data_IF_546110371602
#
_entry.id   IF_546110371602
#
_cell.length_a   1.000
_cell.length_b   1.000
_cell.length_c   1.000
_cell.angle_alpha   90.00
_cell.angle_beta   90.00
_cell.angle_gamma   90.00
#
_symmetry.space_group_name_H-M   'P 1'
#
loop_
_entity.id
_entity.type
_entity.pdbx_description
1 polymer ?
#
# COMPACT_ATOMS: atom_id res chain seq x y z
N UNK A 1 -11.09 0.66 -16.78
CA UNK A 1 -9.73 0.91 -16.26
C UNK A 1 -9.65 0.37 -15.17
N UNK A 2 -10.24 0.80 -14.22
CA UNK A 2 -10.32 0.32 -12.54
C UNK A 2 -10.96 -1.36 -12.96
N UNK A 3 -12.01 -1.32 -13.33
CA UNK A 3 -12.25 -3.05 -13.60
C UNK A 3 -10.87 -4.37 -14.14
N UNK A 4 -10.04 -3.61 -15.12
CA UNK A 4 -9.19 -4.71 -15.66
C UNK A 4 -8.46 -4.77 -14.61
N UNK A 5 -7.70 -3.68 -13.53
CA UNK A 5 -7.10 -3.53 -12.34
C UNK A 5 -7.11 -4.86 -11.29
N UNK A 6 -8.94 -4.38 -10.99
CA UNK A 6 -9.19 -5.01 -9.82
C UNK A 6 -9.27 -6.94 -10.13
N UNK A 7 -9.60 -6.89 -11.36
CA UNK A 7 -9.43 -8.38 -12.17
C UNK A 7 -8.30 -9.41 -12.09
N UNK A 8 -6.91 -8.15 -12.11
CA UNK A 8 -6.06 -8.80 -12.71
C UNK A 8 -5.79 -9.27 -10.72
N UNK A 9 -6.02 -8.24 -9.49
CA UNK A 9 -5.86 -8.75 -8.20
C UNK A 9 -6.44 -10.37 -8.22
N UNK A 10 -7.52 -10.18 -8.27
CA UNK A 10 -8.22 -11.58 -8.21
C UNK A 10 -7.46 -12.91 -9.41
N UNK A 11 -6.90 -12.57 -10.00
CA UNK A 11 -6.51 -13.95 -10.71
C UNK A 11 -5.11 -14.29 -10.26
N UNK A 12 -4.00 -13.22 -9.54
CA UNK A 12 -2.98 -13.55 -9.06
C UNK A 12 -3.12 -14.01 -7.47
N UNK A 13 -3.88 -13.56 -7.00
CA UNK A 13 -4.06 -13.06 -5.07
C UNK A 13 -5.32 -14.25 -4.92
N UNK A 14 -6.08 -14.95 -6.16
CA UNK A 14 -7.28 -15.31 -5.61
C UNK A 14 -8.85 -14.72 -5.65
N UNK A 15 -9.91 -15.18 -6.16
CA UNK A 15 -11.00 -14.41 -6.91
C UNK A 15 -11.93 -14.22 -5.85
N UNK A 16 -11.43 -13.84 -4.29
CA UNK A 16 -12.20 -13.17 -3.36
C UNK A 16 -11.05 -12.69 -2.85
N UNK A 17 -10.26 -12.17 -3.31
CA UNK A 17 -8.96 -11.30 -2.75
C UNK A 17 -9.56 -9.86 -2.98
N UNK A 18 -9.65 -8.81 -1.82
CA UNK A 18 -10.17 -7.54 -1.56
C UNK A 18 -9.27 -6.67 -1.40
N UNK A 19 -8.95 -5.48 -1.96
CA UNK A 19 -8.27 -4.43 -1.50
C UNK A 19 -8.67 -3.62 -0.15
N UNK A 20 -9.91 -3.84 -0.32
CA UNK A 20 -10.89 -2.94 0.53
C UNK A 20 -10.54 -0.95 0.48
N UNK A 21 -10.01 -0.87 -0.27
CA UNK A 21 -9.84 0.40 -1.16
C UNK A 21 -10.01 0.80 -2.29
N UNK A 22 -10.42 2.10 -2.81
CA UNK A 22 -10.37 2.34 -4.16
C UNK A 22 -8.92 2.67 -4.43
N UNK A 23 -7.93 2.51 -5.44
CA UNK A 23 -6.91 3.02 -5.64
C UNK A 23 -7.33 4.36 -6.52
N UNK A 24 -8.40 4.62 -7.87
CA UNK A 24 -9.19 5.56 -7.95
C UNK A 24 -8.82 7.21 -6.80
N UNK A 25 -8.93 6.82 -5.34
CA UNK A 25 -9.47 7.74 -4.17
C UNK A 25 -7.81 8.23 -4.18
N UNK A 26 -6.61 7.18 -4.50
CA UNK A 26 -5.48 7.85 -4.01
C UNK A 26 -4.43 7.46 -5.39
N UNK A 27 -4.60 8.26 -6.43
CA UNK A 27 -3.69 8.59 -7.67
C UNK A 27 -2.44 8.21 -7.57
N UNK A 28 -1.52 8.72 -6.16
CA UNK A 28 -0.34 8.96 -5.58
C UNK A 28 0.38 7.05 -5.28
N UNK A 29 -0.93 6.55 -5.57
CA UNK A 29 0.29 5.37 -5.26
C UNK A 29 0.20 3.96 -6.41
N UNK A 30 1.81 3.69 -6.93
CA UNK A 30 2.23 3.44 -7.89
C UNK A 30 2.46 1.77 -7.29
N UNK A 31 1.48 0.99 -7.54
CA UNK A 31 1.58 -0.37 -7.56
C UNK A 31 3.24 -1.06 -8.08
N UNK A 32 3.42 -1.74 -6.67
CA UNK A 32 4.84 -2.54 -7.12
C UNK A 32 4.99 -4.17 -6.99
N UNK A 33 3.69 -4.17 -6.58
CA UNK A 33 3.56 -5.84 -6.52
C UNK A 33 4.32 -6.94 -7.36
N UNK A 34 5.06 -7.93 -6.93
CA UNK A 34 6.01 -8.61 -7.95
C UNK A 34 5.41 -10.12 -8.74
N UNK A 35 5.34 -10.44 -9.13
CA UNK A 35 4.84 -12.41 -9.77
C UNK A 35 5.26 -12.98 -8.49
N UNK A 36 4.59 -13.51 -8.23
CA UNK A 36 4.46 -14.40 -6.40
C UNK A 36 4.55 -13.70 -5.54
N UNK A 37 4.57 -12.17 -5.07
CA UNK A 37 4.44 -12.11 -3.85
C UNK A 37 3.03 -12.44 -3.15
N UNK A 38 2.84 -12.59 -1.60
CA UNK A 38 1.48 -13.25 -1.02
C UNK A 38 0.32 -12.03 -1.18
N UNK A 39 0.77 -10.61 -1.03
CA UNK A 39 -0.03 -9.39 -0.72
C UNK A 39 0.21 -8.78 -1.41
N UNK A 40 -0.38 -7.70 -2.36
CA UNK A 40 -0.12 -6.48 -3.12
C UNK A 40 0.71 -5.46 -2.36
N UNK A 41 1.23 -4.83 -2.93
CA UNK A 41 2.32 -3.54 -2.40
C UNK A 41 2.35 -2.43 -3.24
N UNK A 42 2.27 -1.28 -2.54
CA UNK A 42 2.78 -0.18 -3.23
C UNK A 42 2.91 1.04 -2.62
N UNK A 43 4.16 1.71 -3.40
CA UNK A 43 4.75 3.00 -3.17
C UNK A 43 4.40 3.82 -3.55
N UNK A 44 4.26 4.86 -2.78
CA UNK A 44 4.60 6.33 -2.73
C UNK A 44 5.33 7.61 -2.27
N UNK A 45 5.64 8.45 -2.71
CA UNK A 45 6.27 9.60 -1.99
C UNK A 45 5.58 10.27 -1.11
N UNK A 46 6.06 11.25 0.09
CA UNK A 46 5.78 12.43 0.91
C UNK A 46 6.69 12.91 0.86
N UNK A 47 6.80 14.18 0.25
CA UNK A 47 7.86 15.17 0.51
C UNK A 47 9.30 14.63 0.70
N UNK A 48 9.50 13.76 -0.45
CA UNK A 48 10.77 13.27 -0.53
C UNK A 48 11.21 11.79 0.19
N UNK A 49 9.83 11.75 1.01
CA UNK A 49 10.32 9.98 1.77
C UNK A 49 9.19 9.43 1.22
N UNK A 50 9.54 8.00 0.86
CA UNK A 50 9.28 6.99 0.37
C UNK A 50 8.93 5.92 1.22
N UNK A 51 7.40 5.36 1.58
CA UNK A 51 6.43 4.75 1.65
C UNK A 51 6.29 3.71 0.95
N UNK A 52 5.86 1.94 1.30
CA UNK A 52 5.13 1.20 0.97
C UNK A 52 4.32 0.85 1.82
N UNK A 53 3.01 0.88 1.22
CA UNK A 53 1.79 -0.08 1.94
C UNK A 53 1.87 -1.36 1.40
N UNK A 54 1.70 -2.71 1.71
CA UNK A 54 1.25 -3.63 1.96
C UNK A 54 -0.29 -3.65 2.35
N UNK A 55 -1.01 -4.49 1.70
CA UNK A 55 -2.75 -5.07 1.59
C UNK A 55 -2.66 -6.33 1.31
N UNK A 56 -2.59 -7.01 2.79
CA UNK A 56 -2.55 -8.87 2.72
C UNK A 56 -4.26 -9.14 2.95
N UNK A 57 -4.33 -10.36 2.86
CA UNK A 57 -6.04 -10.99 2.99
C UNK A 57 -6.84 -10.45 4.50
N UNK A 58 -8.21 -10.00 3.50
CA UNK A 58 -9.16 -10.14 4.80
C UNK A 58 -8.90 -11.27 6.33
N UNK A 59 -8.76 -12.38 5.79
CA UNK A 59 -8.88 -13.60 6.42
C UNK A 59 -7.06 -14.31 6.67
N UNK A 60 -7.26 -13.67 8.41
CA UNK A 60 -5.65 -14.11 9.10
C UNK A 60 -4.79 -15.27 8.40
N UNK A 61 -5.51 -16.30 7.97
CA UNK A 61 -5.37 -17.69 7.50
C UNK A 61 -4.54 -17.50 6.04
N UNK A 62 -4.77 -16.93 5.42
CA UNK A 62 -4.49 -16.52 3.99
C UNK A 62 -3.52 -15.34 3.83
N UNK A 63 -3.14 -15.01 5.22
CA UNK A 63 -2.33 -13.76 5.17
C UNK A 63 -0.69 -14.46 4.92
N UNK A 64 0.58 -13.93 4.49
CA UNK A 64 1.56 -13.96 4.51
C UNK A 64 2.38 -14.24 6.10
N UNK A 65 2.07 -13.21 6.85
CA UNK A 65 2.07 -13.78 8.11
C UNK A 65 0.64 -13.70 8.83
N UNK A 66 0.54 -14.22 9.49
CA UNK A 66 -0.96 -14.75 9.96
C UNK A 66 -1.02 -13.73 11.65
N UNK A 67 0.05 -13.44 11.97
CA UNK A 67 -0.27 -12.37 12.94
C UNK A 67 0.25 -10.74 12.68
N UNK A 68 0.30 -10.57 11.67
CA UNK A 68 0.30 -9.12 10.72
C UNK A 68 -1.08 -8.35 10.81
N UNK A 69 -0.80 -7.62 10.26
CA UNK A 69 -1.85 -6.70 10.07
C UNK A 69 -2.56 -6.53 8.68
N UNK A 70 -3.84 -6.54 8.64
CA UNK A 70 -4.05 -6.54 6.74
C UNK A 70 -3.90 -5.48 5.86
N UNK A 71 -3.57 -4.49 6.69
CA UNK A 71 -2.90 -3.11 5.98
C UNK A 71 -1.72 -2.72 6.83
N UNK A 72 -0.03 -2.16 6.20
CA UNK A 72 0.95 -2.38 6.63
C UNK A 72 1.66 -1.12 6.04
N UNK A 73 2.29 -0.32 6.62
CA UNK A 73 2.85 1.07 6.06
C UNK A 73 4.04 1.15 6.44
N UNK A 74 5.35 0.59 6.18
CA UNK A 74 6.38 0.67 6.17
C UNK A 74 7.40 1.99 5.51
N UNK A 75 8.16 2.25 5.96
CA UNK A 75 9.21 3.42 5.67
C UNK A 75 10.17 2.64 4.11
N UNK A 76 10.48 3.20 3.25
CA UNK A 76 11.32 2.77 2.04
C UNK A 76 12.10 4.06 1.69
N UNK A 77 13.16 3.62 0.81
CA UNK A 77 13.82 4.19 0.23
C UNK A 77 13.93 3.93 -1.13
N UNK A 78 14.09 4.60 -2.08
CA UNK A 78 14.83 4.49 -3.39
C UNK A 78 16.50 4.03 -3.60
N UNK A 79 16.60 2.66 -4.04
CA UNK A 79 17.82 2.36 -3.88
C UNK A 79 18.68 2.30 -5.25
N UNK A 80 18.02 2.79 -6.11
CA UNK A 80 18.65 3.01 -7.44
C UNK A 80 18.67 4.76 -7.59
N UNK A 81 19.61 5.23 -8.32
CA UNK A 81 19.93 6.45 -8.72
C UNK A 81 19.02 7.11 -9.89
N UNK A 82 19.59 6.01 -10.97
CA UNK A 82 19.29 5.76 -12.53
C UNK A 82 17.61 5.50 -12.41
N UNK A 83 16.74 5.01 -11.63
CA UNK A 83 15.36 4.17 -12.06
C UNK A 83 14.44 4.45 -10.52
N UNK A 84 13.67 3.69 -10.22
CA UNK A 84 13.63 3.80 -9.03
C UNK A 84 13.45 1.84 -8.80
N UNK A 85 14.11 1.49 -7.52
CA UNK A 85 14.10 0.52 -7.08
C UNK A 85 13.56 0.77 -5.30
N UNK A 86 12.26 0.80 -5.06
CA UNK A 86 12.30 1.12 -3.38
C UNK A 86 12.39 -0.33 -2.40
N UNK A 87 12.92 0.01 -1.72
CA UNK A 87 13.13 -1.26 -1.08
C UNK A 87 13.00 -0.13 0.72
N UNK A 88 12.39 -1.91 0.97
CA UNK A 88 11.64 -1.26 2.35
C UNK A 88 12.79 -1.36 3.51
N UNK A 89 12.60 -0.55 4.79
CA UNK A 89 13.15 0.06 6.15
C UNK A 89 12.98 -1.43 6.68
N UNK A 90 13.58 -2.18 7.45
CA UNK A 90 13.26 -3.47 8.33
C UNK A 90 12.69 -3.02 9.80
N UNK A 91 11.97 -2.05 9.62
CA UNK A 91 10.78 -2.30 11.16
C UNK A 91 11.45 -1.34 11.88
N UNK A 92 10.00 -0.38 12.86
CA UNK A 92 9.04 -0.94 12.54
C UNK A 92 8.24 0.02 11.59
N UNK A 93 6.71 -0.56 11.38
CA UNK A 93 6.25 -0.25 10.49
C UNK A 93 5.69 1.71 11.48
N UNK A 94 5.43 2.19 9.95
CA UNK A 94 4.98 3.33 10.49
C UNK A 94 3.62 3.36 11.01
N UNK A 95 2.31 2.62 10.36
CA UNK A 95 1.53 2.31 10.88
C UNK A 95 0.68 1.07 10.31
N UNK A 96 0.30 0.51 11.21
CA UNK A 96 -0.92 -0.89 10.99
C UNK A 96 -2.02 -0.90 11.25
N UNK A 97 -2.71 -1.51 10.68
CA UNK A 97 -4.77 -1.62 10.92
C UNK A 97 -5.25 -2.92 10.30
N UNK A 98 -6.06 -3.37 10.69
CA UNK A 98 -7.43 -4.00 10.14
C UNK A 98 -7.95 -2.95 9.33
N UNK A 99 -8.68 -2.26 9.70
CA UNK A 99 -9.52 -1.01 9.47
C UNK A 99 -9.64 -0.91 8.09
N UNK A 100 -10.01 -0.99 7.29
CA UNK A 100 -10.33 -0.27 5.88
C UNK A 100 -10.01 1.53 6.00
N UNK A 101 -11.27 1.94 7.36
CA UNK A 101 -11.28 3.17 6.99
C UNK A 101 -10.11 4.16 8.19
N UNK A 102 -9.51 3.44 9.07
CA UNK A 102 -8.12 4.30 9.82
C UNK A 102 -7.14 4.29 8.31
N UNK A 103 -6.49 3.16 7.71
CA UNK A 103 -5.57 3.28 6.66
C UNK A 103 -6.23 4.37 5.46
N UNK A 104 -7.50 4.10 4.95
CA UNK A 104 -7.94 5.45 3.75
C UNK A 104 -7.66 6.81 4.67
N UNK A 105 -8.04 7.61 6.21
CA UNK A 105 -7.84 8.26 6.72
C UNK A 105 -6.29 8.39 6.95
N UNK A 106 -5.55 7.38 7.50
CA UNK A 106 -4.08 7.39 7.29
C UNK A 106 -3.43 7.72 6.05
N UNK A 107 -3.50 7.23 4.62
CA UNK A 107 -3.24 7.38 3.45
C UNK A 107 -3.89 9.27 3.14
N UNK A 108 -4.64 9.33 3.28
CA UNK A 108 -5.51 10.97 3.28
C UNK A 108 -4.42 11.65 4.07
N UNK A 109 -4.42 11.93 5.14
CA UNK A 109 -3.04 11.98 6.37
C UNK A 109 -1.88 12.93 6.25
N UNK A 110 -1.23 11.58 4.97
CA UNK A 110 -0.41 11.47 4.66
C UNK A 110 0.03 12.58 2.96
N UNK A 111 -0.86 12.17 2.18
CA UNK A 111 -0.77 12.77 1.21
C UNK A 111 -1.65 14.04 0.88
N UNK A 112 -2.42 14.36 1.91
CA UNK A 112 -3.06 15.63 2.21
C UNK A 112 -1.90 16.95 2.49
N UNK A 113 -0.73 16.82 2.09
CA UNK A 113 0.20 17.62 2.14
C UNK A 113 0.09 19.13 1.55
N UNK A 114 -1.34 19.51 1.67
CA UNK A 114 -1.91 20.91 1.16
C UNK A 114 -1.04 21.92 1.92
N UNK A 115 -0.59 23.16 1.76
CA UNK A 115 -0.14 23.53 2.83
C UNK A 115 -1.48 24.55 2.78
N UNK A 116 -1.69 24.57 4.51
CA UNK A 116 -3.09 25.08 4.55
C UNK A 116 -2.60 26.98 4.21
N UNK A 117 -3.52 26.84 3.16
CA UNK A 117 -3.40 28.46 2.84
C UNK A 117 -3.78 29.22 4.11
N UNK A 118 -3.02 29.75 4.20
CA UNK A 118 -3.43 30.82 5.43
C UNK A 118 -4.13 31.94 5.11
N UNK A 119 -5.62 32.23 5.48
CA UNK A 119 -6.42 33.42 5.22
C UNK A 119 -6.49 33.90 6.65
#
# INVERSE_FOLDING_TARGET
MADDLYAQYQEEFGAKFDLGIDLNDFPDLVDKSYCHDVAPSFYFNVDGQYYTLWIDHEEPAEREFPEAKRFTILKAYNDDENGINIVNESEPPVFETESVEEIQDKLNDMMDTRPILSM
#
